data_IF_073615370613
#
_entry.id   IF_073615370613
#
_cell.length_a   1.000
_cell.length_b   1.000
_cell.length_c   1.000
_cell.angle_alpha   90.00
_cell.angle_beta   90.00
_cell.angle_gamma   90.00
#
_symmetry.space_group_name_H-M   'P 1'
#
loop_
_entity.id
_entity.type
_entity.pdbx_description
1 polymer ?
#
# COMPACT_ATOMS: atom_id res chain seq x y z
N UNK A 1 -14.23 31.28 4.77
CA UNK A 1 -13.16 29.99 4.17
C UNK A 1 -13.01 29.06 4.79
N UNK A 2 -14.02 28.17 3.42
CA UNK A 2 -14.00 26.59 3.77
C UNK A 2 -12.54 25.61 3.30
N UNK A 3 -11.93 25.32 4.26
CA UNK A 3 -11.27 24.08 4.32
C UNK A 3 -11.83 22.97 3.57
N UNK A 4 -11.66 22.62 2.48
CA UNK A 4 -11.97 21.08 2.51
C UNK A 4 -10.89 20.13 2.52
N UNK A 5 -11.19 19.63 4.01
CA UNK A 5 -10.29 18.43 4.12
C UNK A 5 -10.32 17.06 3.32
N UNK A 6 -9.57 17.34 2.66
CA UNK A 6 -9.88 15.69 1.25
C UNK A 6 -9.20 14.59 2.12
N UNK A 7 -10.53 13.92 1.86
CA UNK A 7 -10.20 12.77 2.90
C UNK A 7 -9.07 11.82 1.57
N UNK A 8 -7.60 11.32 2.16
CA UNK A 8 -6.95 10.70 0.93
C UNK A 8 -7.09 9.29 1.69
N UNK A 9 -7.37 8.77 0.56
CA UNK A 9 -8.01 7.03 0.52
C UNK A 9 -6.43 6.32 1.33
N UNK A 10 -6.22 5.38 2.32
CA UNK A 10 -5.39 4.43 2.59
C UNK A 10 -5.51 3.35 1.97
N UNK A 11 -5.84 3.32 0.63
CA UNK A 11 -5.29 2.23 -0.41
C UNK A 11 -4.02 2.17 -0.66
N UNK A 12 -3.26 1.26 0.29
CA UNK A 12 -2.24 1.06 -0.44
C UNK A 12 -2.14 -0.20 -1.63
N UNK A 13 -1.98 0.40 -2.65
CA UNK A 13 -1.40 -0.17 -3.85
C UNK A 13 -0.01 -0.32 -3.22
N UNK A 14 -0.16 -1.86 -2.54
CA UNK A 14 1.23 -2.98 -2.82
C UNK A 14 1.92 -3.33 -4.50
N UNK A 15 2.09 -2.30 -5.12
CA UNK A 15 2.83 -2.80 -5.72
C UNK A 15 4.04 -4.08 -5.70
N UNK A 16 3.44 -4.89 -5.67
CA UNK A 16 4.18 -6.54 -6.10
C UNK A 16 5.01 -6.66 -7.49
N UNK A 17 6.02 -6.38 -7.42
CA UNK A 17 7.15 -6.07 -8.38
C UNK A 17 7.34 -7.59 -8.31
N UNK A 18 6.80 -8.58 -9.26
CA UNK A 18 7.20 -10.19 -9.26
C UNK A 18 8.43 -10.18 -9.83
N UNK A 19 9.73 -10.20 -9.25
CA UNK A 19 10.90 -11.16 -10.26
C UNK A 19 10.45 -12.35 -10.02
N UNK A 20 10.87 -12.96 -11.50
CA UNK A 20 11.36 -14.10 -11.49
C UNK A 20 12.84 -14.72 -11.47
N UNK A 21 12.60 -15.69 -10.41
CA UNK A 21 14.01 -16.22 -10.54
C UNK A 21 14.19 -17.71 -11.66
N UNK A 22 15.03 -17.45 -12.16
CA UNK A 22 15.49 -18.66 -13.03
C UNK A 22 16.94 -18.51 -13.43
N UNK A 23 17.49 -19.06 -12.53
CA UNK A 23 19.22 -19.02 -12.96
C UNK A 23 19.95 -20.74 -13.07
N UNK A 24 20.51 -21.12 -13.84
CA UNK A 24 21.74 -20.76 -14.80
C UNK A 24 21.75 -21.93 -15.86
N UNK A 25 22.73 -22.21 -17.21
CA UNK A 25 23.98 -21.77 -16.83
C UNK A 25 24.87 -20.80 -17.78
N UNK A 26 25.99 -20.13 -17.83
CA UNK A 26 27.41 -19.94 -18.32
C UNK A 26 27.41 -19.18 -19.52
N UNK A 27 27.21 -18.22 -20.49
CA UNK A 27 27.73 -17.96 -21.17
C UNK A 27 28.16 -16.14 -21.22
N UNK A 28 29.00 -15.61 -22.58
CA UNK A 28 30.28 -14.41 -22.23
C UNK A 28 29.18 -13.30 -22.38
N UNK A 29 30.03 -12.46 -21.87
CA UNK A 29 29.60 -10.77 -22.07
C UNK A 29 29.62 -10.22 -23.38
N UNK A 30 28.85 -9.97 -23.87
CA UNK A 30 28.42 -9.30 -24.76
C UNK A 30 27.41 -7.92 -24.88
N UNK A 31 28.03 -6.91 -24.56
CA UNK A 31 27.50 -5.61 -25.33
C UNK A 31 25.74 -5.33 -24.94
N UNK A 32 25.33 -5.12 -23.73
CA UNK A 32 23.94 -5.03 -23.44
C UNK A 32 23.59 -4.00 -24.58
N UNK A 33 22.27 -3.94 -25.35
CA UNK A 33 21.70 -2.94 -25.61
C UNK A 33 20.72 -2.52 -24.40
N UNK A 34 20.52 -0.90 -24.13
CA UNK A 34 19.68 -0.32 -23.29
C UNK A 34 18.90 -1.22 -22.90
N UNK A 35 18.13 -1.24 -21.63
CA UNK A 35 17.55 -2.63 -21.10
C UNK A 35 16.23 -1.51 -20.85
N UNK A 36 15.09 -1.54 -21.91
CA UNK A 36 13.69 -1.80 -22.31
C UNK A 36 13.26 -3.00 -21.78
N UNK A 37 13.34 -2.81 -20.33
CA UNK A 37 12.32 -3.83 -19.69
C UNK A 37 10.91 -4.34 -20.70
N UNK A 38 10.20 -5.61 -20.17
CA UNK A 38 9.21 -5.94 -20.29
C UNK A 38 8.39 -4.37 -20.10
N UNK A 39 7.25 -4.48 -21.25
CA UNK A 39 6.35 -3.42 -20.92
C UNK A 39 5.67 -3.58 -19.60
N UNK A 40 5.18 -2.69 -18.34
CA UNK A 40 4.85 -2.10 -17.50
C UNK A 40 3.37 -2.27 -18.06
N UNK A 41 2.44 -3.71 -17.69
CA UNK A 41 1.14 -3.86 -17.71
C UNK A 41 0.88 -3.30 -16.61
N UNK A 42 -0.18 -2.98 -16.62
CA UNK A 42 -0.91 -1.78 -15.32
C UNK A 42 -2.36 -3.02 -14.70
N UNK A 43 -2.19 -3.68 -13.97
CA UNK A 43 -3.62 -4.89 -13.71
C UNK A 43 -4.41 -4.07 -13.85
N UNK A 44 -6.15 -4.64 -14.34
CA UNK A 44 -7.11 -3.64 -14.04
C UNK A 44 -8.18 -4.66 -12.63
N UNK A 45 -8.48 -3.48 -11.91
CA UNK A 45 -9.08 -4.04 -10.64
C UNK A 45 -10.42 -3.91 -11.02
N UNK A 46 -11.40 -4.91 -10.88
CA UNK A 46 -12.54 -4.78 -10.51
C UNK A 46 -12.59 -4.75 -8.89
N UNK A 47 -13.94 -3.77 -8.71
CA UNK A 47 -14.01 -3.39 -7.38
C UNK A 47 -15.29 -4.09 -7.14
N UNK A 48 -15.59 -5.28 -7.38
CA UNK A 48 -16.57 -5.70 -7.72
C UNK A 48 -18.49 -5.02 -6.67
N UNK A 49 -18.52 -4.90 -5.50
CA UNK A 49 -19.90 -4.59 -4.77
C UNK A 49 -19.53 -3.29 -4.17
N UNK A 50 -18.23 -3.12 -3.97
CA UNK A 50 -17.84 -1.61 -3.77
C UNK A 50 -16.94 -0.80 -4.61
N UNK A 51 -17.69 -0.08 -5.83
CA UNK A 51 -16.97 0.47 -6.85
C UNK A 51 -16.71 1.95 -6.08
N UNK A 52 -17.08 2.12 -5.43
CA UNK A 52 -17.22 3.40 -4.78
C UNK A 52 -15.55 3.40 -3.83
N UNK A 53 -15.18 2.04 -3.90
CA UNK A 53 -13.75 1.90 -3.19
C UNK A 53 -12.86 2.64 -3.83
N UNK A 54 -13.19 2.86 -5.55
CA UNK A 54 -12.07 2.94 -6.51
C UNK A 54 -11.29 4.22 -6.22
N UNK A 55 -10.29 4.57 -6.41
CA UNK A 55 -9.52 5.51 -5.74
C UNK A 55 -10.10 6.87 -7.49
N UNK A 56 -10.04 8.22 -7.31
CA UNK A 56 -10.56 9.00 -8.03
C UNK A 56 -9.09 9.29 -9.02
N UNK A 57 -8.84 9.99 -10.10
CA UNK A 57 -8.16 10.24 -10.83
C UNK A 57 -6.79 11.49 -9.72
N UNK A 58 -7.66 11.92 -8.99
CA UNK A 58 -7.11 13.48 -8.24
C UNK A 58 -6.00 12.48 -7.10
N UNK A 59 -7.09 11.24 -6.44
CA UNK A 59 -6.33 10.66 -5.37
C UNK A 59 -4.99 9.70 -6.11
N UNK A 60 -5.19 9.41 -7.43
CA UNK A 60 -4.04 8.54 -7.53
C UNK A 60 -2.55 9.44 -7.82
N UNK A 61 -3.06 10.79 -8.62
CA UNK A 61 -2.42 11.85 -8.65
C UNK A 61 -1.29 12.27 -7.53
N UNK A 62 -2.33 12.45 -6.06
CA UNK A 62 -1.68 12.91 -5.01
C UNK A 62 -0.71 11.68 -4.61
N UNK A 63 -1.29 10.27 -4.48
CA UNK A 63 -0.43 9.23 -3.97
C UNK A 63 0.52 9.13 -5.10
N UNK A 64 0.50 9.26 -5.57
CA UNK A 64 1.66 9.09 -6.62
C UNK A 64 2.74 10.13 -6.44
N UNK A 65 2.31 11.58 -5.67
CA UNK A 65 3.33 13.02 -5.80
C UNK A 65 3.82 12.15 -4.69
N UNK A 66 3.06 11.42 -3.26
CA UNK A 66 4.02 11.65 -2.42
C UNK A 66 4.95 10.10 -2.29
N UNK A 67 4.42 9.93 -2.94
CA UNK A 67 5.16 8.31 -3.40
C UNK A 67 6.95 8.87 -4.05
N UNK A 68 6.80 9.36 -5.05
CA UNK A 68 7.78 10.50 -5.69
C UNK A 68 8.44 11.05 -4.72
N UNK A 69 8.14 11.90 -4.02
CA UNK A 69 8.71 12.75 -2.57
C UNK A 69 9.66 11.76 -1.67
N UNK A 70 8.92 10.42 -1.49
CA UNK A 70 9.50 9.64 -0.96
C UNK A 70 10.73 8.78 -1.19
N UNK A 71 10.82 7.94 -2.43
CA UNK A 71 11.60 7.84 -3.10
C UNK A 71 12.77 9.25 -3.40
N UNK A 72 12.60 9.80 -3.76
CA UNK A 72 13.49 11.49 -3.78
C UNK A 72 14.58 11.34 -2.57
N UNK A 73 13.58 11.39 -1.33
CA UNK A 73 13.82 11.59 0.26
C UNK A 73 14.82 10.28 0.49
N UNK A 74 14.78 9.25 0.19
CA UNK A 74 15.33 7.75 0.78
C UNK A 74 15.34 7.22 -1.18
N UNK A 75 16.64 7.77 -1.25
CA UNK A 75 17.52 6.88 -2.63
C UNK A 75 17.86 5.52 -2.34
N UNK A 76 17.62 4.24 -2.82
CA UNK A 76 18.36 3.48 -2.89
C UNK A 76 20.01 2.97 -3.13
N UNK A 77 20.82 2.96 -2.54
CA UNK A 77 21.64 2.80 -2.92
C UNK A 77 22.60 2.40 -4.15
N UNK A 78 23.11 2.95 -4.50
CA UNK A 78 23.50 3.13 -6.20
C UNK A 78 24.38 2.36 -6.74
N UNK A 79 25.16 1.74 -5.58
CA UNK A 79 27.06 1.16 -5.46
C UNK A 79 26.79 -0.41 -5.36
N UNK A 80 25.67 -0.89 -4.88
CA UNK A 80 25.70 -2.22 -3.48
C UNK A 80 25.08 -3.19 -4.58
N UNK A 81 25.01 -4.72 -4.82
CA UNK A 81 24.46 -5.53 -5.14
C UNK A 81 22.89 -5.04 -3.87
N UNK A 82 22.12 -4.91 -4.43
CA UNK A 82 21.05 -4.64 -3.94
C UNK A 82 20.35 -6.17 -3.08
N UNK A 83 20.73 -6.16 -1.90
CA UNK A 83 19.84 -7.29 -1.63
C UNK A 83 18.86 -7.66 -0.80
N UNK A 84 17.94 -8.54 -0.76
CA UNK A 84 16.34 -8.54 -0.34
C UNK A 84 16.36 -7.71 0.63
N UNK A 85 16.95 -8.37 1.84
CA UNK A 85 17.35 -7.07 3.32
C UNK A 85 17.39 -5.58 3.32
N UNK A 86 18.13 -5.08 1.89
CA UNK A 86 18.36 -3.35 1.81
C UNK A 86 16.90 -3.59 1.39
N UNK A 87 16.37 -3.77 0.36
CA UNK A 87 15.09 -3.66 -0.71
C UNK A 87 14.30 -3.51 0.16
N UNK A 88 13.82 -4.47 1.51
CA UNK A 88 12.77 -4.79 2.33
C UNK A 88 13.17 -3.24 3.44
N UNK A 89 14.11 -3.01 4.26
CA UNK A 89 14.67 -1.58 4.51
C UNK A 89 14.44 -0.90 4.46
N UNK A 90 14.44 -0.71 2.45
CA UNK A 90 13.89 0.84 1.77
C UNK A 90 12.79 0.77 1.76
N UNK A 91 11.69 -0.40 1.76
CA UNK A 91 10.39 -0.35 1.54
C UNK A 91 9.74 -0.29 2.78
N UNK A 92 9.94 -0.43 4.12
CA UNK A 92 9.60 -0.20 5.82
C UNK A 92 9.71 1.63 5.42
N UNK A 93 11.23 2.13 4.92
CA UNK A 93 11.38 3.42 4.98
C UNK A 93 10.36 4.51 4.34
N UNK A 94 10.02 3.69 2.89
CA UNK A 94 8.99 4.46 1.99
C UNK A 94 7.92 4.42 2.41
N UNK A 95 7.25 3.32 3.02
CA UNK A 95 5.98 3.40 4.17
C UNK A 95 5.94 4.07 5.04
N UNK A 96 7.09 4.27 5.74
CA UNK A 96 6.66 5.29 7.14
C UNK A 96 7.04 6.62 6.55
N UNK A 97 7.45 6.91 5.63
CA UNK A 97 8.03 8.74 5.27
C UNK A 97 6.40 9.00 4.60
N UNK A 98 5.64 8.34 3.57
CA UNK A 98 4.23 8.41 3.24
C UNK A 98 3.43 8.23 4.33
N UNK A 99 3.11 7.35 5.09
CA UNK A 99 2.46 7.23 6.38
C UNK A 99 2.18 8.93 7.14
N UNK A 100 3.74 9.39 7.05
CA UNK A 100 3.98 10.60 7.98
C UNK A 100 3.61 12.05 6.98
N UNK A 101 3.90 11.67 5.92
CA UNK A 101 3.18 12.52 5.19
C UNK A 101 1.67 13.11 5.08
N UNK A 102 0.87 11.74 4.99
CA UNK A 102 -0.41 11.56 5.26
C UNK A 102 -0.99 11.94 6.35
N UNK A 103 -0.43 12.32 7.55
CA UNK A 103 -0.74 12.52 8.90
C UNK A 103 -1.18 10.93 9.39
N UNK A 104 -0.38 9.84 9.33
CA UNK A 104 -1.43 8.71 9.74
C UNK A 104 -0.80 8.26 11.29
N UNK A 105 0.26 8.87 11.65
CA UNK A 105 0.33 8.94 13.44
C UNK A 105 0.12 9.92 14.46
N UNK A 106 -0.06 9.46 15.63
CA UNK A 106 -0.06 10.54 16.52
C UNK A 106 1.09 11.10 16.91
N UNK A 107 1.34 12.14 17.40
CA UNK A 107 2.23 12.76 18.77
C UNK A 107 3.09 11.79 19.11
N UNK A 108 2.70 10.36 19.85
CA UNK A 108 3.03 9.60 20.16
C UNK A 108 3.84 8.72 19.32
N UNK A 109 3.38 8.79 18.05
CA UNK A 109 4.33 7.92 17.02
C UNK A 109 2.93 6.83 16.64
N UNK A 110 2.29 6.79 17.78
CA UNK A 110 1.06 5.28 17.29
C UNK A 110 0.52 5.89 16.14
N UNK A 111 -0.03 4.89 15.49
CA UNK A 111 -1.55 4.61 14.35
C UNK A 111 -2.33 5.12 14.63
N UNK A 112 -2.80 6.25 13.85
CA UNK A 112 -4.34 6.85 13.90
C UNK A 112 -5.34 5.62 13.25
N UNK A 113 -5.75 4.90 14.37
CA UNK A 113 -6.90 3.74 13.64
C UNK A 113 -8.44 4.41 13.78
N UNK A 114 -8.06 5.43 14.90
CA UNK A 114 -9.76 6.17 14.33
C UNK A 114 -9.86 7.00 13.45
N UNK A 115 -8.74 7.64 13.06
CA UNK A 115 -8.92 8.42 11.30
C UNK A 115 -9.22 7.33 10.29
N UNK A 116 -8.85 6.16 10.83
CA UNK A 116 -9.21 5.00 9.43
C UNK A 116 -10.44 4.82 9.70
N UNK A 117 -11.01 4.37 11.05
CA UNK A 117 -12.61 4.11 11.32
C UNK A 117 -13.56 5.25 10.46
N UNK A 118 -12.83 6.64 10.91
CA UNK A 118 -13.58 7.58 10.36
C UNK A 118 -13.47 7.63 8.52
N UNK A 119 -12.69 7.33 7.90
CA UNK A 119 -12.50 7.14 6.63
C UNK A 119 -13.14 6.15 6.09
N UNK A 120 -13.60 5.18 6.72
CA UNK A 120 -14.14 4.06 6.55
C UNK A 120 -16.07 4.51 6.85
N UNK A 121 -16.01 5.04 7.69
CA UNK A 121 -17.22 5.53 8.29
C UNK A 121 -17.85 6.64 6.76
N UNK A 122 -17.32 7.28 5.89
CA UNK A 122 -17.48 8.40 5.16
C UNK A 122 -17.39 7.76 3.85
N UNK A 123 -17.33 6.30 3.60
CA UNK A 123 -17.41 6.00 1.97
C UNK A 123 -18.57 5.47 1.75
N UNK A 124 -19.58 5.47 0.95
CA UNK A 124 -20.64 5.35 0.34
C UNK A 124 -20.96 3.84 0.11
N UNK A 125 -20.34 2.68 0.84
CA UNK A 125 -21.10 1.71 1.32
C UNK A 125 -21.98 1.05 1.68
N UNK A 126 -22.74 0.33 0.85
CA UNK A 126 -23.62 -0.60 1.13
C UNK A 126 -23.91 -0.75 2.75
N UNK A 127 -24.80 -0.28 3.50
CA UNK A 127 -24.74 -0.67 5.16
C UNK A 127 -24.57 -1.93 5.77
N UNK A 128 -25.13 -2.86 5.08
CA UNK A 128 -24.79 -4.01 5.10
C UNK A 128 -23.17 -4.83 5.18
N UNK A 129 -22.52 -4.31 4.33
CA UNK A 129 -20.91 -4.10 3.81
C UNK A 129 -20.20 -3.13 4.89
N UNK A 130 -20.91 -2.48 5.31
CA UNK A 130 -19.64 -1.06 5.74
C UNK A 130 -19.89 -1.74 6.83
N UNK A 131 -20.67 -2.16 8.03
CA UNK A 131 -21.34 -2.61 9.12
C UNK A 131 -19.30 -3.67 9.41
N UNK A 132 -19.72 -4.36 8.66
CA UNK A 132 -19.11 -5.91 8.47
C UNK A 132 -17.79 -5.47 7.95
N UNK A 133 -17.20 -4.20 7.49
CA UNK A 133 -16.04 -3.56 7.42
C UNK A 133 -15.42 -2.79 8.60
N UNK A 134 -16.63 -2.20 9.31
CA UNK A 134 -16.35 -2.01 10.75
C UNK A 134 -15.99 -3.10 12.33
N UNK A 135 -17.10 -3.65 11.72
CA UNK A 135 -16.17 -5.28 12.35
C UNK A 135 -14.81 -5.47 12.41
N UNK A 136 -14.62 -5.47 11.11
CA UNK A 136 -13.34 -6.01 10.77
C UNK A 136 -11.91 -5.19 11.41
N UNK A 137 -12.53 -3.45 11.24
CA UNK A 137 -11.40 -2.96 11.14
C UNK A 137 -11.40 -2.78 12.64
N UNK A 138 -12.25 -3.35 13.80
CA UNK A 138 -11.78 -3.57 15.06
C UNK A 138 -11.09 -4.74 15.60
N UNK A 139 -11.45 -5.63 14.28
CA UNK A 139 -10.80 -7.05 15.00
C UNK A 139 -9.38 -6.49 14.31
N UNK A 140 -8.67 -6.66 13.56
CA UNK A 140 -7.75 -5.93 12.67
C UNK A 140 -6.50 -5.31 13.51
N UNK A 141 -7.66 -4.40 14.27
CA UNK A 141 -6.94 -3.33 15.20
C UNK A 141 -6.33 -3.93 16.29
N UNK A 142 -7.20 -4.71 16.85
CA UNK A 142 -6.74 -5.61 17.77
C UNK A 142 -5.76 -6.60 17.48
N UNK A 143 -5.86 -7.46 16.62
CA UNK A 143 -4.84 -8.56 16.42
C UNK A 143 -3.53 -8.00 16.22
N UNK A 144 -3.22 -6.59 15.37
CA UNK A 144 -2.11 -6.07 14.91
C UNK A 144 -1.53 -5.51 16.29
N UNK A 145 -2.26 -4.84 17.44
CA UNK A 145 -1.75 -3.96 18.63
C UNK A 145 -1.10 -5.58 19.70
N UNK A 146 -1.89 -6.57 19.57
CA UNK A 146 -1.52 -8.11 20.41
C UNK A 146 -0.30 -8.59 19.74
N UNK A 147 -0.21 -8.58 18.40
CA UNK A 147 1.29 -9.37 17.63
C UNK A 147 2.37 -8.05 17.28
N UNK A 148 2.05 -7.08 17.91
CA UNK A 148 2.90 -6.08 17.55
C UNK A 148 2.89 -5.02 19.00
N UNK A 149 2.93 -5.01 19.75
CA UNK A 149 2.29 -3.91 21.23
C UNK A 149 3.40 -3.23 21.53
N UNK A 150 4.81 -3.42 20.90
CA UNK A 150 5.60 -2.54 20.75
C UNK A 150 5.92 -1.02 20.39
N UNK A 151 6.25 0.14 20.67
CA UNK A 151 6.25 1.19 19.93
C UNK A 151 7.68 1.13 19.00
N UNK A 152 8.64 0.37 18.78
CA UNK A 152 9.90 0.02 17.66
C UNK A 152 9.11 -0.96 16.76
N UNK A 153 7.69 -1.42 16.57
CA UNK A 153 7.53 -2.35 15.52
C UNK A 153 5.76 -1.96 14.92
N UNK A 154 5.80 -0.36 15.36
CA UNK A 154 4.40 0.26 14.51
C UNK A 154 4.41 0.25 13.00
N UNK A 155 5.76 0.16 12.21
CA UNK A 155 5.28 -0.43 11.16
C UNK A 155 4.80 -1.48 10.48
N UNK A 156 5.70 -2.68 11.35
CA UNK A 156 4.91 -4.05 10.81
C UNK A 156 3.59 -4.20 12.03
N UNK A 157 3.30 -3.27 12.51
CA UNK A 157 1.73 -3.42 13.20
C UNK A 157 0.80 -2.57 12.05
N UNK A 158 1.44 -1.56 11.34
CA UNK A 158 0.31 -0.87 10.21
C UNK A 158 0.15 -1.91 9.03
N UNK A 159 1.67 -2.36 8.70
CA UNK A 159 1.45 -3.06 7.62
C UNK A 159 0.86 -4.51 7.51
N UNK A 160 0.62 -4.88 9.34
CA UNK A 160 -0.32 -6.01 9.46
C UNK A 160 -1.95 -5.99 9.70
N UNK A 161 -2.01 -4.49 9.95
CA UNK A 161 -3.35 -3.94 9.53
C UNK A 161 -3.93 -3.86 8.46
N UNK A 162 -3.19 -2.95 7.71
CA UNK A 162 -3.24 -2.93 6.32
C UNK A 162 -3.47 -4.66 5.57
N UNK A 163 -2.35 -5.01 5.63
CA UNK A 163 -2.91 -6.30 4.75
C UNK A 163 -4.29 -7.35 5.46
N UNK A 164 -4.75 -7.37 6.76
CA UNK A 164 -5.60 -7.82 7.16
C UNK A 164 -6.60 -6.71 6.51
N UNK A 165 -6.86 -5.65 7.08
CA UNK A 165 -8.59 -5.25 6.06
C UNK A 165 -8.13 -5.21 4.95
N UNK A 166 -7.29 -5.22 3.86
CA UNK A 166 -6.93 -5.40 2.20
C UNK A 166 -7.66 -6.77 2.24
N UNK A 167 -7.30 -7.70 2.95
CA UNK A 167 -8.34 -9.28 2.76
C UNK A 167 -9.07 -9.00 2.93
N UNK A 168 -9.94 -8.75 4.03
CA UNK A 168 -11.45 -8.82 4.52
C UNK A 168 -12.36 -7.56 2.99
N UNK A 169 -12.04 -6.27 2.99
CA UNK A 169 -12.81 -5.89 2.13
C UNK A 169 -12.67 -6.41 0.96
N UNK A 170 -11.16 -6.93 0.34
CA UNK A 170 -11.23 -7.72 -0.77
C UNK A 170 -12.39 -8.99 -0.94
N UNK A 171 -12.40 -9.58 0.24
CA UNK A 171 -13.81 -10.82 0.10
C UNK A 171 -14.92 -10.36 0.28
N UNK A 172 -15.21 -9.34 1.08
CA UNK A 172 -16.84 -8.63 1.45
C UNK A 172 -16.94 -7.53 0.30
N UNK A 173 -16.45 -7.09 -0.62
CA UNK A 173 -16.36 -6.69 -2.05
C UNK A 173 -16.40 -7.20 -3.26
N UNK A 174 -16.03 -8.43 -3.20
CA UNK A 174 -15.68 -9.34 -3.66
C UNK A 174 -14.36 -8.47 -5.14
N UNK A 175 -13.84 -7.97 -4.83
CA UNK A 175 -12.73 -7.33 -5.47
C UNK A 175 -11.62 -8.52 -6.63
N UNK A 176 -11.52 -8.06 -7.92
CA UNK A 176 -10.44 -9.17 -8.64
C UNK A 176 -10.09 -8.02 -9.27
N UNK A 177 -8.64 -8.71 -9.28
CA UNK A 177 -7.34 -8.09 -10.01
C UNK A 177 -6.93 -9.31 -10.98
N UNK A 178 -7.75 -8.38 -12.49
CA UNK A 178 -7.31 -8.88 -13.58
C UNK A 178 -6.18 -8.57 -14.42
N UNK A 179 -5.39 -9.64 -14.81
CA UNK A 179 -4.30 -9.07 -16.06
C UNK A 179 -5.44 -8.75 -17.49
N UNK A 180 -4.61 -7.20 -18.22
CA UNK A 180 -4.88 -7.01 -19.26
C UNK A 180 -4.71 -8.55 -20.75
N UNK A 181 -5.72 -8.42 -21.51
CA UNK A 181 -5.22 -9.02 -22.32
C UNK A 181 -4.15 -9.06 -23.49
N UNK A 182 -3.42 -10.27 -23.38
CA UNK A 182 -2.09 -9.72 -23.89
C UNK A 182 -2.37 -9.71 -25.50
#
# INVERSE_FOLDING_TARGET
MANKLIATSGLLLVAYVALAYGAPPTAPVSSAPSASGPPVVEPIIDWGKCPQLAPTEEQRKQKTEIIKQCLEANPLPMNEQLSAEVVEKHRIKLGECALNKEDWFNADKTYKYDKAEEELKKKDVEAPIKTKVLDQHKQCKQQALEKFPAASTVIEQVQFYQSCMDFHVSQLCNIKIMLPPQ
#
